data_IF_139896147826
#
_entry.id   IF_139896147826
#
_cell.length_a   1.000
_cell.length_b   1.000
_cell.length_c   1.000
_cell.angle_alpha   90.00
_cell.angle_beta   90.00
_cell.angle_gamma   90.00
#
_symmetry.space_group_name_H-M   'P 1'
#
loop_
_entity.id
_entity.type
_entity.pdbx_description
1 polymer ?
#
# COMPACT_ATOMS: atom_id res chain seq x y z
N UNK A 1 -13.71 -25.59 14.53
CA UNK A 1 -13.96 -25.22 13.23
C UNK A 1 -13.31 -25.65 12.40
N UNK A 2 -14.02 -26.15 11.30
CA UNK A 2 -13.45 -26.75 9.86
C UNK A 2 -12.49 -25.62 9.19
N UNK A 3 -11.55 -25.80 8.65
CA UNK A 3 -10.58 -25.12 8.23
C UNK A 3 -11.33 -24.89 6.42
N UNK A 4 -11.61 -23.46 6.21
CA UNK A 4 -12.03 -23.22 5.07
C UNK A 4 -10.83 -22.89 3.98
N UNK A 5 -10.75 -23.57 2.73
CA UNK A 5 -10.53 -23.58 1.69
C UNK A 5 -11.02 -22.46 0.80
N UNK A 6 -10.03 -21.78 -0.31
CA UNK A 6 -10.35 -20.76 -1.26
C UNK A 6 -9.57 -21.77 -2.47
N UNK A 7 -10.53 -21.73 -3.35
CA UNK A 7 -10.30 -22.30 -4.83
C UNK A 7 -9.54 -21.63 -5.49
N UNK A 8 -8.54 -22.11 -6.27
CA UNK A 8 -7.25 -21.12 -6.98
C UNK A 8 -6.73 -20.28 -6.07
N UNK A 9 -6.37 -20.73 -4.89
CA UNK A 9 -5.86 -19.40 -4.03
C UNK A 9 -4.84 -18.48 -4.29
N UNK A 10 -3.92 -19.12 -5.23
CA UNK A 10 -2.90 -18.65 -5.74
C UNK A 10 -3.12 -17.61 -6.54
N UNK A 11 -4.21 -17.52 -7.41
CA UNK A 11 -4.86 -16.83 -8.49
C UNK A 11 -5.70 -15.64 -7.57
N UNK A 12 -6.05 -16.28 -6.65
CA UNK A 12 -7.24 -15.10 -5.75
C UNK A 12 -6.23 -14.02 -4.95
N UNK A 13 -5.55 -14.54 -4.26
CA UNK A 13 -4.10 -13.93 -3.91
C UNK A 13 -3.66 -12.83 -4.45
N UNK A 14 -3.50 -12.98 -5.96
CA UNK A 14 -2.93 -12.50 -6.76
C UNK A 14 -4.13 -11.01 -7.24
N UNK A 15 -5.51 -11.32 -7.00
CA UNK A 15 -6.65 -10.84 -7.79
C UNK A 15 -7.40 -9.94 -6.85
N UNK A 16 -6.40 -10.23 -5.35
CA UNK A 16 -6.75 -9.49 -4.07
C UNK A 16 -6.16 -8.30 -3.97
N UNK A 17 -5.09 -8.72 -4.31
CA UNK A 17 -3.76 -7.96 -4.02
C UNK A 17 -4.07 -6.84 -4.81
N UNK A 18 -4.33 -6.96 -6.08
CA UNK A 18 -4.73 -6.09 -7.43
C UNK A 18 -5.58 -5.40 -6.98
N UNK A 19 -6.90 -5.86 -6.08
CA UNK A 19 -8.24 -5.33 -6.01
C UNK A 19 -8.11 -4.09 -4.68
N UNK A 20 -6.75 -4.39 -3.92
CA UNK A 20 -6.34 -3.55 -2.49
C UNK A 20 -5.42 -2.65 -3.61
N UNK A 21 -4.71 -2.76 -4.50
CA UNK A 21 -4.25 -1.68 -5.27
C UNK A 21 -5.14 -1.00 -5.67
N UNK A 22 -5.80 -1.06 -5.93
CA UNK A 22 -6.88 -0.38 -6.82
C UNK A 22 -7.14 1.26 -6.90
N UNK A 23 -7.34 1.32 -5.48
CA UNK A 23 -7.77 3.29 -4.83
C UNK A 23 -6.50 3.09 -3.55
N UNK A 24 -6.63 4.55 -3.56
CA UNK A 24 -5.59 5.09 -2.36
C UNK A 24 -6.25 4.55 -0.61
N UNK A 25 -7.75 4.49 -0.66
CA UNK A 25 -8.48 4.41 0.51
C UNK A 25 -7.94 2.47 0.58
N UNK A 26 -7.88 2.13 -0.30
CA UNK A 26 -8.16 0.10 0.55
C UNK A 26 -6.33 0.23 0.33
N UNK A 27 -5.55 1.06 -0.20
CA UNK A 27 -3.94 0.59 0.21
C UNK A 27 -3.92 1.50 1.57
N UNK A 28 -4.78 2.51 1.58
CA UNK A 28 -4.44 3.06 3.27
C UNK A 28 -5.41 2.02 4.20
N UNK A 29 -6.30 0.76 3.74
CA UNK A 29 -6.90 0.32 5.12
C UNK A 29 -5.61 -0.89 5.05
N UNK A 30 -5.07 -1.16 4.00
CA UNK A 30 -4.32 -2.53 3.86
C UNK A 30 -3.04 -2.28 4.22
N UNK A 31 -2.78 -1.00 4.83
CA UNK A 31 -1.36 -0.40 5.52
C UNK A 31 -2.26 -0.55 7.25
N UNK A 32 -3.08 0.15 7.23
CA UNK A 32 -3.73 0.29 8.81
C UNK A 32 -3.62 -1.60 9.60
N UNK A 33 -3.87 -2.62 8.60
CA UNK A 33 -3.77 -3.68 8.93
C UNK A 33 -2.63 -4.20 8.97
N UNK A 34 -1.59 -3.46 8.28
CA UNK A 34 -0.12 -3.85 8.87
C UNK A 34 0.15 -3.76 10.03
N UNK A 35 -0.12 -2.31 10.46
CA UNK A 35 0.35 -1.69 11.63
C UNK A 35 -0.38 -2.25 12.53
N UNK A 36 -1.81 -2.87 12.56
CA UNK A 36 -2.54 -3.07 13.66
C UNK A 36 -1.93 -4.82 13.96
N UNK A 37 -0.97 -5.58 12.73
CA UNK A 37 -0.84 -6.75 13.12
C UNK A 37 0.76 -6.70 13.93
N UNK A 38 1.51 -5.71 13.69
CA UNK A 38 2.83 -4.89 14.38
C UNK A 38 2.29 -4.72 16.07
N UNK A 39 1.27 -4.12 16.29
CA UNK A 39 0.82 -3.91 17.58
C UNK A 39 -0.06 -4.83 18.32
N UNK A 40 0.05 -6.29 17.57
CA UNK A 40 -0.29 -7.21 18.28
C UNK A 40 0.76 -8.37 18.59
N UNK A 41 2.32 -8.19 18.27
CA UNK A 41 2.98 -8.51 18.43
C UNK A 41 4.07 -8.98 17.67
N UNK A 42 3.50 -8.88 16.04
CA UNK A 42 4.50 -9.82 14.78
C UNK A 42 5.25 -8.91 14.44
N UNK A 43 6.33 -9.43 13.95
CA UNK A 43 7.85 -8.78 13.74
C UNK A 43 7.53 -8.46 12.29
N UNK A 44 7.84 -7.26 11.36
CA UNK A 44 7.89 -6.88 10.35
C UNK A 44 8.08 -8.17 9.39
N UNK A 45 8.64 -8.73 9.61
CA UNK A 45 8.27 -10.14 8.61
C UNK A 45 7.53 -10.61 8.24
N UNK A 46 7.44 -11.27 9.74
CA UNK A 46 6.00 -12.23 9.68
C UNK A 46 4.99 -11.32 8.92
N UNK A 47 4.21 -10.25 9.28
CA UNK A 47 3.75 -9.21 8.56
C UNK A 47 3.60 -8.98 7.00
N UNK A 48 5.08 -8.87 6.45
CA UNK A 48 5.51 -8.84 5.17
C UNK A 48 5.01 -10.38 4.32
N UNK A 49 5.04 -11.87 5.06
CA UNK A 49 5.13 -12.44 4.74
C UNK A 49 3.24 -13.21 4.37
N UNK A 50 2.75 -12.35 5.32
CA UNK A 50 1.38 -12.57 5.38
C UNK A 50 0.69 -11.43 4.41
N UNK A 51 0.90 -10.08 4.48
CA UNK A 51 0.66 -9.56 3.22
C UNK A 51 1.33 -9.37 1.80
N UNK A 52 1.91 -10.20 1.79
CA UNK A 52 2.97 -9.81 -0.08
C UNK A 52 3.45 -8.45 0.14
N UNK A 53 4.57 -8.07 1.46
CA UNK A 53 4.72 -7.05 1.12
C UNK A 53 6.67 -7.29 1.31
N UNK A 54 7.36 -6.20 0.99
CA UNK A 54 8.80 -6.50 1.94
C UNK A 54 8.78 -6.34 3.17
N UNK A 55 9.44 -6.30 4.02
CA UNK A 55 9.86 -6.19 5.64
C UNK A 55 10.26 -5.19 5.40
N UNK A 56 11.10 -3.98 4.93
CA UNK A 56 11.13 -2.80 4.60
C UNK A 56 9.82 -1.83 4.70
N UNK A 57 9.09 -1.87 3.62
CA UNK A 57 7.74 -1.73 3.42
C UNK A 57 6.90 -1.76 4.76
N UNK A 58 6.90 -2.52 5.36
CA UNK A 58 6.58 -2.89 6.64
C UNK A 58 6.84 -1.99 7.66
N UNK A 59 8.37 -1.62 8.10
CA UNK A 59 8.84 -0.82 8.65
C UNK A 59 8.51 0.64 8.19
N UNK A 60 8.68 0.55 7.01
CA UNK A 60 8.29 2.49 6.47
C UNK A 60 7.05 2.53 6.93
N UNK A 61 6.23 1.84 6.62
CA UNK A 61 4.60 2.08 7.36
C UNK A 61 4.40 2.44 8.87
N UNK A 62 4.85 1.29 9.54
CA UNK A 62 5.02 1.61 11.27
C UNK A 62 5.92 2.72 11.53
N UNK A 63 7.26 3.20 10.88
CA UNK A 63 7.79 4.69 11.47
C UNK A 63 6.87 5.89 10.71
N UNK A 64 6.45 5.49 9.62
CA UNK A 64 5.21 6.20 9.44
C UNK A 64 4.09 6.59 10.13
N UNK A 65 3.50 6.20 10.68
CA UNK A 65 2.46 5.82 12.28
C UNK A 65 2.97 6.77 13.04
N UNK A 66 4.11 5.80 13.18
CA UNK A 66 4.61 6.33 14.68
C UNK A 66 4.92 8.15 14.75
N UNK A 67 5.10 8.48 13.52
CA UNK A 67 5.65 10.09 13.48
C UNK A 67 4.66 11.15 12.91
N UNK A 68 3.14 10.31 12.76
CA UNK A 68 2.35 10.75 12.12
C UNK A 68 0.90 10.44 12.70
N UNK A 69 0.74 9.74 12.90
CA UNK A 69 -0.55 8.47 12.88
C UNK A 69 -1.09 8.42 12.24
N UNK A 70 -2.36 8.46 11.48
CA UNK A 70 -3.04 7.76 10.89
C UNK A 70 -3.02 8.41 9.67
N UNK A 71 -2.33 9.57 9.58
CA UNK A 71 -2.06 10.46 8.38
C UNK A 71 -1.04 10.13 7.55
N UNK A 72 0.00 9.62 8.16
CA UNK A 72 1.07 8.71 8.14
C UNK A 72 1.38 7.69 6.99
N UNK A 73 0.10 6.97 7.32
CA UNK A 73 -0.96 5.15 5.96
C UNK A 73 -1.22 6.31 5.38
N UNK A 74 -1.89 7.27 4.65
CA UNK A 74 -2.63 7.93 3.89
C UNK A 74 -1.47 8.21 2.39
N UNK A 75 -1.87 7.82 1.68
CA UNK A 75 -0.69 7.91 0.17
C UNK A 75 -0.79 9.78 -0.02
N UNK A 76 0.69 10.14 -0.27
CA UNK A 76 0.52 11.18 -0.48
C UNK A 76 0.51 12.09 -2.24
N UNK A 77 0.03 12.47 -2.80
CA UNK A 77 -0.06 13.20 -4.54
C UNK A 77 1.97 12.73 -4.51
N UNK A 78 2.25 11.53 -5.86
CA UNK A 78 3.25 11.33 -6.00
C UNK A 78 3.54 12.91 -7.13
N UNK A 79 3.99 13.95 -6.72
CA UNK A 79 4.76 14.75 -7.53
C UNK A 79 5.52 14.08 -8.71
N UNK A 80 5.22 14.00 -9.76
CA UNK A 80 5.41 13.21 -10.67
C UNK A 80 6.95 13.56 -11.19
N UNK A 81 7.62 12.90 -12.38
CA UNK A 81 8.69 13.47 -12.68
C UNK A 81 8.35 14.86 -13.43
N UNK A 82 8.97 15.96 -13.12
CA UNK A 82 8.46 17.65 -13.74
C UNK A 82 8.09 16.95 -15.30
N UNK A 83 7.34 18.15 -16.11
CA UNK A 83 7.65 17.62 -17.47
C UNK A 83 8.92 18.42 -18.49
N UNK A 84 9.01 17.76 -18.96
CA UNK A 84 10.26 18.06 -19.57
C UNK A 84 10.14 19.13 -21.00
N UNK A 85 8.88 19.67 -21.10
CA UNK A 85 8.61 20.08 -21.81
C UNK A 85 7.49 21.22 -20.96
N UNK A 86 8.10 22.68 -20.78
CA UNK A 86 7.94 23.76 -20.06
C UNK A 86 6.51 24.02 -20.26
N UNK A 87 5.72 24.78 -19.43
CA UNK A 87 4.12 25.03 -19.10
C UNK A 87 3.48 25.64 -20.39
N UNK A 88 4.68 26.53 -21.20
CA UNK A 88 4.50 27.26 -22.72
C UNK A 88 3.87 26.31 -23.78
N UNK A 89 4.59 25.40 -24.01
CA UNK A 89 4.38 24.18 -25.09
C UNK A 89 3.14 23.39 -24.69
N UNK A 90 2.79 23.36 -23.58
CA UNK A 90 1.27 22.46 -23.81
C UNK A 90 0.72 23.10 -23.69
N UNK A 91 0.52 24.52 -23.51
CA UNK A 91 -0.35 25.59 -24.10
C UNK A 91 -0.46 25.37 -25.42
N UNK A 92 0.65 25.07 -25.91
CA UNK A 92 0.32 25.01 -27.80
C UNK A 92 -0.18 23.80 -28.04
N UNK A 93 -0.09 22.89 -27.67
CA UNK A 93 -0.45 21.52 -27.97
C UNK A 93 -2.29 21.28 -27.39
N UNK A 94 -2.70 22.47 -26.90
CA UNK A 94 -4.16 22.26 -26.58
C UNK A 94 -4.62 20.81 -26.00
N UNK A 95 -4.22 20.76 -24.93
CA UNK A 95 -5.22 19.86 -23.54
C UNK A 95 -5.43 20.82 -22.27
#
# INVERSE_FOLDING_TARGET
MQQLDIKDAKIMTLAIQDAISRSAEARYDHRLHGVLMVCKGLSCYDVADILGHSPRAIEYWVKRFEAKGFAGLREKPRSGRPPRIGMEIMEQLGK
#
